data_IF_977162649616
#
_entry.id   IF_977162649616
#
_cell.length_a   1.000
_cell.length_b   1.000
_cell.length_c   1.000
_cell.angle_alpha   90.00
_cell.angle_beta   90.00
_cell.angle_gamma   90.00
#
_symmetry.space_group_name_H-M   'P 1'
#
loop_
_entity.id
_entity.type
_entity.pdbx_description
1 polymer ?
#
# COMPACT_ATOMS: atom_id res chain seq x y z
N UNK A 1 -0.64 22.60 10.93
CA UNK A 1 -0.53 21.01 9.82
C UNK A 1 0.19 20.06 10.33
N UNK A 2 -0.87 18.91 10.04
CA UNK A 2 -0.31 17.26 10.65
C UNK A 2 0.67 17.21 10.03
N UNK A 3 1.61 16.59 10.75
CA UNK A 3 2.56 15.91 10.27
C UNK A 3 2.67 14.66 10.55
N UNK A 4 2.64 14.24 8.76
CA UNK A 4 2.71 13.26 8.35
C UNK A 4 3.30 11.74 8.57
N UNK A 5 4.76 11.99 8.98
CA UNK A 5 5.38 11.66 9.16
C UNK A 5 5.38 11.14 10.86
N UNK A 6 4.89 11.84 11.44
CA UNK A 6 4.60 11.12 12.89
C UNK A 6 3.28 10.67 12.65
N UNK A 7 2.49 10.82 11.93
CA UNK A 7 1.01 9.91 11.47
C UNK A 7 1.34 8.61 10.91
N UNK A 8 2.45 8.11 10.26
CA UNK A 8 2.15 7.09 9.53
C UNK A 8 3.85 6.29 10.60
N UNK A 9 4.45 7.14 11.64
CA UNK A 9 5.29 6.53 12.52
C UNK A 9 4.81 5.40 13.62
N UNK A 10 3.65 6.47 14.05
CA UNK A 10 2.74 6.10 15.32
C UNK A 10 1.70 4.56 14.98
N UNK A 11 1.63 4.83 13.37
CA UNK A 11 0.57 3.44 12.67
C UNK A 11 1.46 2.93 12.16
N UNK A 12 3.01 2.21 12.53
CA UNK A 12 3.83 1.54 12.50
C UNK A 12 3.64 1.07 13.97
N UNK A 13 4.56 1.81 14.83
CA UNK A 13 5.03 1.64 16.25
C UNK A 13 3.56 0.40 17.43
N UNK A 14 2.58 1.00 16.87
CA UNK A 14 1.28 0.31 17.28
C UNK A 14 1.84 -1.68 16.57
N UNK A 15 1.84 -1.46 15.43
CA UNK A 15 1.67 -2.74 14.98
C UNK A 15 2.71 -3.50 15.15
N UNK A 16 3.88 -3.19 14.96
CA UNK A 16 5.38 -3.28 15.60
C UNK A 16 5.22 -3.92 16.84
N UNK A 17 4.47 -3.25 17.95
CA UNK A 17 4.02 -3.58 19.14
C UNK A 17 3.66 -5.05 19.15
N UNK A 18 2.18 -5.09 18.63
CA UNK A 18 1.64 -6.12 18.44
C UNK A 18 2.04 -7.50 18.07
N UNK A 19 2.86 -7.13 17.26
CA UNK A 19 3.65 -8.03 16.68
C UNK A 19 5.10 -8.81 17.29
N UNK A 20 5.73 -7.69 18.04
CA UNK A 20 6.79 -8.23 18.95
C UNK A 20 5.91 -8.96 20.31
N UNK A 21 5.04 -8.56 20.71
CA UNK A 21 4.45 -9.13 22.23
C UNK A 21 3.85 -10.43 21.52
N UNK A 22 3.20 -10.67 20.03
CA UNK A 22 3.14 -12.01 20.40
C UNK A 22 3.84 -13.17 19.92
N UNK A 23 4.82 -12.53 19.42
CA UNK A 23 6.64 -13.26 18.89
C UNK A 23 7.29 -13.48 20.37
N UNK A 24 7.29 -12.79 21.20
CA UNK A 24 7.45 -13.37 22.85
C UNK A 24 6.93 -14.39 23.61
N UNK A 25 5.76 -14.27 23.02
CA UNK A 25 4.80 -15.85 23.98
C UNK A 25 5.38 -16.90 22.96
N UNK A 26 5.37 -16.60 21.55
CA UNK A 26 6.19 -17.84 20.91
C UNK A 26 7.22 -18.07 21.48
N UNK A 27 8.27 -17.23 21.09
CA UNK A 27 9.45 -17.84 22.30
C UNK A 27 9.16 -18.61 23.74
N UNK A 28 8.63 -17.99 24.48
CA UNK A 28 8.04 -18.66 25.94
C UNK A 28 7.95 -19.55 25.54
N UNK A 29 7.02 -20.17 24.57
CA UNK A 29 5.86 -21.34 24.45
C UNK A 29 6.90 -22.69 24.48
N UNK A 30 7.82 -22.74 24.61
CA UNK A 30 8.72 -23.75 24.17
C UNK A 30 9.26 -24.17 23.03
N UNK A 31 10.33 -25.01 22.60
CA UNK A 31 10.47 -25.30 21.13
C UNK A 31 9.82 -26.73 21.12
N UNK A 32 9.18 -26.40 19.81
CA UNK A 32 8.19 -27.38 19.16
C UNK A 32 7.07 -27.99 19.56
N UNK A 33 6.12 -27.09 20.19
CA UNK A 33 5.13 -27.66 21.30
C UNK A 33 4.26 -26.85 20.37
N UNK A 34 2.71 -27.84 20.47
CA UNK A 34 1.50 -27.49 19.88
C UNK A 34 1.25 -26.04 20.33
N UNK A 35 1.43 -25.43 21.53
CA UNK A 35 1.59 -24.21 21.71
C UNK A 35 2.13 -22.84 21.22
N UNK A 36 3.68 -23.43 20.58
CA UNK A 36 4.43 -22.56 19.95
C UNK A 36 4.19 -22.57 18.59
N UNK A 37 3.98 -23.58 17.77
CA UNK A 37 2.91 -23.89 16.45
C UNK A 37 2.02 -23.00 16.15
N UNK A 38 0.51 -23.02 17.23
CA UNK A 38 -0.03 -22.57 17.14
C UNK A 38 0.23 -20.87 17.09
N UNK A 39 0.77 -20.38 18.03
CA UNK A 39 0.99 -19.07 18.20
C UNK A 39 2.06 -18.47 16.82
N UNK A 40 3.01 -19.13 16.39
CA UNK A 40 3.65 -18.77 15.07
C UNK A 40 2.33 -19.19 14.35
N UNK A 41 1.30 -20.15 13.95
CA UNK A 41 0.42 -19.67 13.04
C UNK A 41 -0.60 -18.18 13.13
N UNK A 42 -0.48 -18.06 14.73
CA UNK A 42 -1.21 -16.15 14.78
C UNK A 42 -0.30 -15.17 14.68
N UNK A 43 0.76 -15.69 14.26
CA UNK A 43 1.97 -14.31 14.10
C UNK A 43 2.28 -14.29 12.57
N UNK A 44 2.02 -15.18 11.82
CA UNK A 44 1.31 -15.17 10.68
C UNK A 44 0.42 -14.17 9.67
N UNK A 45 -0.51 -14.42 10.70
CA UNK A 45 -1.97 -13.99 10.16
C UNK A 45 -1.57 -12.62 10.47
N UNK A 46 -1.20 -12.23 11.58
CA UNK A 46 -1.50 -10.79 12.14
C UNK A 46 -0.14 -10.12 11.31
N UNK A 47 1.29 -10.84 10.98
CA UNK A 47 2.06 -10.23 10.20
C UNK A 47 1.48 -9.47 8.92
N UNK A 48 0.43 -10.74 8.32
CA UNK A 48 0.20 -9.90 7.12
C UNK A 48 -1.07 -9.34 7.00
N UNK A 49 -1.94 -9.21 7.77
CA UNK A 49 -3.14 -8.38 8.61
C UNK A 49 -2.45 -6.67 8.89
N UNK A 50 -1.16 -6.93 9.00
CA UNK A 50 -0.52 -5.67 9.36
C UNK A 50 0.46 -4.65 8.28
N UNK A 51 1.06 -6.06 7.55
CA UNK A 51 1.30 -4.98 6.37
C UNK A 51 0.17 -4.57 5.18
N UNK A 52 -0.87 -5.47 5.16
CA UNK A 52 -2.20 -4.97 4.37
C UNK A 52 -2.71 -3.97 4.60
N UNK A 53 -3.63 -3.62 6.25
CA UNK A 53 -3.68 -3.03 7.00
C UNK A 53 -2.77 -1.24 6.55
N UNK A 54 -1.35 -1.35 6.59
CA UNK A 54 -0.74 -0.51 6.69
C UNK A 54 -0.56 0.27 5.65
N UNK A 55 -0.16 -0.54 4.48
CA UNK A 55 0.16 -0.43 2.89
C UNK A 55 -1.19 0.31 2.54
N UNK A 56 -2.65 0.08 3.50
CA UNK A 56 -3.71 0.77 2.59
C UNK A 56 -3.97 2.17 3.46
N UNK A 57 -3.52 1.96 4.80
CA UNK A 57 -3.73 3.43 5.87
C UNK A 57 -2.81 4.46 4.97
N UNK A 58 -1.19 4.28 4.95
CA UNK A 58 -0.80 4.76 5.16
C UNK A 58 -1.20 5.45 2.80
N UNK A 59 -1.71 4.68 1.79
CA UNK A 59 -1.91 5.16 1.03
C UNK A 59 -3.04 6.40 0.73
N UNK A 60 -4.23 5.78 1.99
CA UNK A 60 -5.04 6.65 2.25
C UNK A 60 -5.05 8.42 2.97
N UNK A 61 -3.78 8.09 3.59
CA UNK A 61 -3.11 9.40 4.23
C UNK A 61 -2.08 9.94 3.31
N UNK A 62 -1.91 9.44 2.30
CA UNK A 62 -0.99 9.78 1.22
C UNK A 62 -1.81 10.71 0.03
N UNK A 63 -3.40 9.98 -0.09
CA UNK A 63 -4.29 10.90 -1.48
C UNK A 63 -5.02 11.85 -0.19
N UNK A 64 -5.52 11.97 0.59
CA UNK A 64 -6.28 12.57 1.82
C UNK A 64 -5.02 13.54 1.46
N UNK A 65 -3.57 14.25 2.19
CA UNK A 65 -2.74 14.81 2.29
C UNK A 65 -3.31 15.82 0.75
N UNK A 66 -2.59 15.11 -0.51
CA UNK A 66 -2.77 15.47 -1.84
C UNK A 66 -4.09 16.17 -2.22
N UNK A 67 -5.32 16.03 -1.93
CA UNK A 67 -7.02 16.47 -1.98
C UNK A 67 -6.49 17.35 -0.95
N UNK A 68 -6.32 18.33 0.23
CA UNK A 68 -6.08 18.51 1.11
C UNK A 68 -5.59 20.07 0.71
N UNK A 69 -4.79 19.67 -0.30
CA UNK A 69 -3.60 20.75 -1.09
C UNK A 69 -4.54 21.40 -1.99
N UNK A 70 -5.97 21.20 -2.69
CA UNK A 70 -6.49 21.60 -3.72
C UNK A 70 -5.95 22.14 -4.55
N UNK A 71 -4.98 21.47 -5.51
CA UNK A 71 -4.34 21.78 -5.94
C UNK A 71 -4.64 21.47 -7.64
N UNK A 72 -5.33 22.20 -8.73
CA UNK A 72 -5.60 21.70 -9.85
C UNK A 72 -4.81 20.25 -10.74
N UNK A 73 -6.24 18.76 -11.19
CA UNK A 73 -5.51 18.38 -11.50
C UNK A 73 -4.14 18.27 -12.19
N UNK A 74 -4.16 19.38 -13.68
CA UNK A 74 -3.16 19.30 -14.58
C UNK A 74 -1.91 19.65 -14.07
N UNK A 75 -1.68 20.07 -12.70
CA UNK A 75 -0.65 20.60 -11.80
C UNK A 75 0.03 19.45 -11.27
N UNK A 76 -0.94 18.20 -11.32
CA UNK A 76 -0.65 16.72 -10.84
C UNK A 76 0.80 16.34 -11.55
N UNK A 77 1.32 14.84 -10.94
CA UNK A 77 1.79 13.89 -12.14
C UNK A 77 0.89 13.22 -12.87
N UNK A 78 1.36 12.70 -13.88
CA UNK A 78 0.22 11.60 -14.95
C UNK A 78 -0.25 10.75 -14.24
N UNK A 79 0.33 10.05 -13.00
CA UNK A 79 0.04 8.34 -12.40
C UNK A 79 -1.00 8.93 -11.51
N UNK A 80 -1.62 10.31 -10.81
CA UNK A 80 -2.18 10.88 -9.87
C UNK A 80 -3.80 11.58 -10.38
N UNK A 81 -3.36 12.07 -11.82
CA UNK A 81 -4.33 12.58 -12.11
C UNK A 81 -5.08 11.32 -13.41
N UNK A 82 -4.38 10.42 -13.70
CA UNK A 82 -4.93 8.96 -14.20
C UNK A 82 -5.86 7.81 -13.09
N UNK A 83 -5.40 8.13 -12.02
CA UNK A 83 -6.00 7.46 -10.53
C UNK A 83 -7.35 8.36 -10.49
N UNK A 84 -7.44 9.39 -10.16
CA UNK A 84 -8.04 10.54 -10.08
C UNK A 84 -9.51 10.53 -10.55
N UNK A 85 -9.22 9.79 -12.45
CA UNK A 85 -10.13 9.96 -13.67
C UNK A 85 -10.28 8.69 -13.86
N UNK A 86 -9.85 7.48 -13.19
CA UNK A 86 -9.89 5.85 -14.14
C UNK A 86 -11.45 5.79 -13.77
N UNK A 87 -12.12 5.87 -12.87
CA UNK A 87 -13.42 5.76 -13.46
C UNK A 87 -13.90 6.17 -15.00
N UNK A 88 -14.02 7.70 -15.28
CA UNK A 88 -14.66 8.24 -15.65
C UNK A 88 -13.33 7.76 -17.33
N UNK A 89 -12.55 7.84 -17.53
CA UNK A 89 -11.49 7.41 -18.57
C UNK A 89 -12.26 5.90 -19.28
N UNK A 90 -12.31 4.83 -17.95
CA UNK A 90 -12.61 3.80 -18.46
C UNK A 90 -13.87 3.57 -18.98
N UNK A 91 -14.90 4.20 -18.43
CA UNK A 91 -16.20 4.78 -19.02
C UNK A 91 -16.51 4.62 -20.00
N UNK A 92 -15.59 5.69 -20.87
CA UNK A 92 -15.00 5.97 -22.28
C UNK A 92 -14.69 5.57 -23.32
N UNK A 93 -14.07 4.10 -23.02
CA UNK A 93 -13.21 3.18 -24.02
C UNK A 93 -13.95 3.00 -24.97
N UNK A 94 -15.03 2.72 -24.89
CA UNK A 94 -16.35 2.64 -26.45
C UNK A 94 -16.50 3.76 -27.11
N UNK A 95 -16.02 5.05 -26.91
CA UNK A 95 -17.23 6.06 -27.36
C UNK A 95 -16.86 6.50 -28.75
N UNK A 96 -17.90 7.01 -29.57
CA UNK A 96 -17.47 7.28 -30.88
C UNK A 96 -16.93 7.89 -31.04
N UNK A 97 -16.04 8.27 -31.86
CA UNK A 97 -15.06 9.37 -32.71
C UNK A 97 -15.70 11.12 -32.22
N UNK A 98 -16.31 11.28 -32.66
CA UNK A 98 -16.98 12.60 -32.27
C UNK A 98 -17.46 12.72 -30.73
N UNK A 99 -18.29 12.13 -29.82
CA UNK A 99 -17.95 12.41 -28.93
C UNK A 99 -16.67 12.25 -28.17
N UNK A 100 -15.48 11.47 -28.33
CA UNK A 100 -14.18 11.28 -27.79
C UNK A 100 -13.62 12.85 -27.84
N UNK A 101 -13.99 13.64 -29.22
CA UNK A 101 -13.43 15.23 -29.48
C UNK A 101 -13.87 15.99 -28.61
N UNK A 102 -15.49 15.70 -28.47
CA UNK A 102 -15.77 16.46 -26.92
C UNK A 102 -15.72 16.17 -26.05
N UNK A 103 -15.27 14.97 -25.41
CA UNK A 103 -14.66 14.99 -23.92
C UNK A 103 -13.17 15.37 -24.18
N UNK A 104 -12.19 15.42 -25.30
CA UNK A 104 -10.84 16.12 -25.45
C UNK A 104 -10.98 17.26 -25.22
N UNK A 105 -11.78 18.55 -25.85
CA UNK A 105 -11.89 19.55 -26.06
C UNK A 105 -12.69 20.54 -25.23
N UNK A 106 -13.70 19.68 -24.54
CA UNK A 106 -14.58 20.61 -23.95
C UNK A 106 -14.39 20.12 -22.20
N UNK A 107 -15.05 18.73 -21.71
CA UNK A 107 -15.02 18.03 -20.75
C UNK A 107 -13.69 17.92 -19.95
N UNK A 108 -12.75 17.52 -20.90
CA UNK A 108 -10.91 17.29 -20.09
C UNK A 108 -10.54 18.50 -19.70
N UNK A 109 -10.59 19.89 -20.45
CA UNK A 109 -9.95 21.02 -20.24
C UNK A 109 -10.87 21.10 -18.68
N UNK A 110 -11.95 21.55 -18.15
CA UNK A 110 -12.69 21.41 -17.31
C UNK A 110 -12.18 20.55 -16.39
N UNK A 111 -12.48 19.26 -16.27
CA UNK A 111 -11.30 17.88 -15.03
C UNK A 111 -10.33 18.56 -14.75
N UNK A 112 -9.32 18.81 -15.76
CA UNK A 112 -8.21 19.23 -15.43
C UNK A 112 -7.69 20.40 -14.81
N UNK A 113 -8.84 21.56 -15.14
CA UNK A 113 -8.87 22.79 -14.28
C UNK A 113 -9.32 22.31 -12.38
N UNK A 114 -10.26 21.47 -12.02
CA UNK A 114 -10.88 20.96 -10.91
C UNK A 114 -9.93 20.69 -9.83
N UNK A 115 -9.69 21.27 -8.75
CA UNK A 115 -8.85 20.22 -7.41
C UNK A 115 -9.03 18.84 -8.12
N UNK A 116 -7.90 17.99 -7.85
CA UNK A 116 -7.82 16.93 -8.03
C UNK A 116 -8.40 15.75 -6.77
N UNK A 117 -9.35 14.94 -7.13
CA UNK A 117 -9.81 13.76 -6.16
C UNK A 117 -9.75 12.49 -6.52
N UNK A 118 -9.50 11.80 -5.30
CA UNK A 118 -9.64 10.55 -5.21
C UNK A 118 -10.61 9.42 -5.07
N UNK A 119 -11.78 9.79 -5.78
CA UNK A 119 -12.97 8.91 -5.39
C UNK A 119 -12.70 7.61 -5.86
N UNK A 120 -11.78 7.48 -6.17
CA UNK A 120 -11.03 5.30 -5.92
C UNK A 120 -9.97 5.36 -5.37
N UNK A 121 -9.86 4.70 -4.48
CA UNK A 121 -8.63 4.19 -3.76
C UNK A 121 -7.84 2.84 -4.18
N UNK A 122 -6.67 3.12 -3.88
CA UNK A 122 -6.04 1.72 -4.56
C UNK A 122 -6.55 0.53 -3.56
N UNK A 123 -7.04 -0.76 -4.13
CA UNK A 123 -7.72 -1.54 -3.78
C UNK A 123 -6.81 -2.36 -2.71
N UNK A 124 -7.43 -2.66 -1.65
CA UNK A 124 -6.76 -4.03 -1.14
C UNK A 124 -8.02 -5.41 -1.09
N UNK A 125 -8.96 -5.51 -1.66
CA UNK A 125 -10.41 -6.47 -1.72
C UNK A 125 -9.22 -7.62 -1.97
N UNK A 126 -8.51 -7.41 -2.85
CA UNK A 126 -7.33 -8.44 -3.50
C UNK A 126 -6.38 -8.82 -2.61
N UNK A 127 -6.29 -9.90 -2.22
CA UNK A 127 -4.34 -10.24 -1.19
C UNK A 127 -3.71 -9.42 -1.77
N UNK A 128 -2.65 -8.63 -1.07
CA UNK A 128 -2.10 -7.73 -1.22
C UNK A 128 -0.88 -8.58 -1.68
N UNK A 129 -0.81 -9.43 -3.10
CA UNK A 129 0.61 -9.78 -3.39
C UNK A 129 1.59 -8.67 -4.05
N UNK A 130 2.93 -9.10 -4.43
CA UNK A 130 3.68 -7.65 -4.85
C UNK A 130 3.82 -7.16 -6.01
N UNK A 131 2.96 -8.01 -6.88
CA UNK A 131 2.48 -7.35 -8.36
C UNK A 131 0.85 -5.99 -8.00
N UNK A 132 0.58 -6.63 -7.07
CA UNK A 132 -0.45 -5.35 -6.84
C UNK A 132 0.11 -4.18 -5.57
N UNK A 133 0.83 -4.68 -4.66
CA UNK A 133 1.12 -4.09 -4.08
C UNK A 133 2.25 -2.61 -4.99
N UNK A 134 2.85 -3.15 -5.83
CA UNK A 134 3.81 -2.53 -6.92
C UNK A 134 3.27 -1.65 -7.98
N UNK A 135 1.86 -2.18 -8.35
CA UNK A 135 0.68 -1.56 -9.33
C UNK A 135 -0.08 -0.26 -8.48
N UNK A 136 -0.27 -0.41 -7.20
CA UNK A 136 -1.10 0.56 -6.43
C UNK A 136 0.09 1.27 -6.01
N UNK A 137 1.34 1.12 -5.73
CA UNK A 137 2.44 2.43 -5.51
C UNK A 137 3.09 2.89 -6.52
N UNK A 138 3.01 2.22 -7.75
CA UNK A 138 2.89 3.76 -9.31
C UNK A 138 2.07 3.93 -9.42
N UNK A 139 0.79 3.67 -9.52
CA UNK A 139 -0.77 4.59 -9.49
C UNK A 139 -0.56 6.10 -8.99
N UNK A 140 0.13 5.98 -7.50
CA UNK A 140 0.14 6.74 -6.97
C UNK A 140 1.49 7.67 -7.31
N UNK A 141 2.31 7.47 -7.65
CA UNK A 141 4.02 8.08 -8.40
C UNK A 141 4.76 7.36 -7.62
N UNK A 142 4.21 6.61 -6.20
CA UNK A 142 5.43 6.06 -5.51
C UNK A 142 6.32 5.05 -5.82
N UNK A 143 8.14 5.51 -5.27
CA UNK A 143 8.87 4.09 -5.94
C UNK A 143 9.64 3.79 -5.18
N UNK A 144 8.81 2.50 -4.35
CA UNK A 144 9.01 1.28 -3.66
C UNK A 144 9.96 0.66 -4.03
N UNK A 145 10.89 0.41 -3.65
CA UNK A 145 12.26 -0.66 -4.12
C UNK A 145 12.20 -1.67 -2.83
N UNK A 146 11.58 -1.39 -1.87
CA UNK A 146 12.18 -2.73 -0.61
C UNK A 146 11.05 -4.17 -1.38
N UNK A 147 9.86 -3.76 -1.79
CA UNK A 147 9.41 -5.18 -2.58
C UNK A 147 9.35 -5.90 -3.51
N UNK A 148 10.46 -5.26 -4.40
CA UNK A 148 11.39 -5.87 -5.55
C UNK A 148 12.39 -6.94 -4.63
N UNK A 149 13.17 -6.37 -3.70
CA UNK A 149 13.99 -7.34 -2.93
C UNK A 149 13.60 -8.77 -1.79
N UNK A 150 12.48 -8.33 -1.65
CA UNK A 150 11.48 -8.74 -0.54
C UNK A 150 10.53 -9.66 -1.40
N UNK A 151 10.25 -9.87 -3.08
CA UNK A 151 9.08 -10.27 -3.48
C UNK A 151 8.86 -11.94 -2.98
N UNK A 152 10.29 -12.35 -2.47
CA UNK A 152 9.69 -14.01 -2.47
C UNK A 152 8.92 -14.27 -1.40
N UNK A 153 9.45 -13.50 0.34
CA UNK A 153 8.88 -13.02 1.35
C UNK A 153 7.23 -12.85 1.39
N UNK A 154 7.56 -11.93 0.67
CA UNK A 154 5.97 -11.40 0.32
C UNK A 154 4.66 -12.21 -0.64
N UNK A 155 5.73 -12.82 -1.22
CA UNK A 155 4.59 -14.09 -2.08
C UNK A 155 4.53 -15.06 -0.86
N UNK A 156 5.43 -15.49 -0.16
CA UNK A 156 4.89 -16.49 0.74
C UNK A 156 4.19 -16.02 2.09
N UNK A 157 4.48 -15.07 2.63
CA UNK A 157 3.58 -14.40 3.57
C UNK A 157 2.08 -14.72 2.99
N UNK A 158 1.70 -13.96 1.70
CA UNK A 158 0.95 -14.09 1.10
C UNK A 158 -0.49 -15.47 0.90
N UNK A 159 0.58 -15.90 0.28
CA UNK A 159 0.11 -17.88 -0.07
C UNK A 159 -0.03 -18.14 1.34
N UNK A 160 0.83 -18.17 2.47
CA UNK A 160 0.42 -18.87 3.60
C UNK A 160 -0.37 -18.53 4.51
N UNK A 161 -0.72 -17.26 4.41
CA UNK A 161 -1.80 -16.61 4.93
C UNK A 161 -3.61 -17.16 4.57
N UNK A 162 -3.29 -17.22 3.14
CA UNK A 162 -4.46 -18.01 2.33
C UNK A 162 -4.59 -19.19 2.13
N UNK A 163 -3.69 -20.34 2.83
CA UNK A 163 -3.50 -21.56 3.13
C UNK A 163 -3.97 -21.74 4.61
N UNK A 164 -3.37 -20.68 5.44
CA UNK A 164 -4.29 -20.76 6.75
C UNK A 164 -5.54 -20.74 7.02
N UNK A 165 -6.08 -19.42 6.53
CA UNK A 165 -7.27 -19.18 6.15
C UNK A 165 -8.14 -19.95 5.70
N UNK A 166 -7.83 -20.87 4.87
CA UNK A 166 -8.90 -21.93 4.51
C UNK A 166 -8.52 -23.50 5.02
N UNK A 167 -7.72 -23.29 6.41
CA UNK A 167 -7.71 -24.47 7.26
C UNK A 167 -6.41 -25.64 6.71
N UNK A 168 -6.02 -25.08 6.31
CA UNK A 168 -4.57 -25.90 5.71
C UNK A 168 -3.45 -26.28 6.92
N UNK A 169 -2.74 -27.27 6.70
CA UNK A 169 -1.91 -27.53 7.76
C UNK A 169 -0.30 -26.67 7.97
N UNK A 170 -0.25 -25.53 7.47
CA UNK A 170 0.81 -25.30 6.88
C UNK A 170 1.16 -24.71 8.25
N UNK A 171 2.57 -24.98 8.38
CA UNK A 171 3.36 -24.29 9.82
C UNK A 171 4.47 -23.66 9.24
N UNK A 172 4.77 -22.35 10.44
CA UNK A 172 5.67 -21.76 10.74
C UNK A 172 6.97 -22.84 11.49
N UNK A 173 8.04 -22.71 10.74
CA UNK A 173 8.97 -23.67 11.68
C UNK A 173 9.85 -23.64 12.77
N UNK A 174 10.08 -22.08 13.27
CA UNK A 174 10.64 -21.81 14.00
C UNK A 174 10.51 -20.54 14.31
N UNK A 175 11.27 -19.75 15.40
CA UNK A 175 10.75 -18.33 15.42
C UNK A 175 11.78 -17.59 14.81
N UNK A 176 12.94 -17.99 14.35
CA UNK A 176 14.03 -17.54 13.45
C UNK A 176 12.87 -17.70 11.91
N UNK A 177 12.57 -18.69 11.69
CA UNK A 177 12.00 -18.84 10.25
C UNK A 177 10.94 -17.50 10.34
N UNK A 178 10.30 -17.61 11.35
CA UNK A 178 9.21 -16.38 11.03
C UNK A 178 9.79 -15.11 11.52
N UNK A 179 10.93 -14.52 12.24
CA UNK A 179 11.53 -13.73 12.42
C UNK A 179 12.15 -12.99 10.97
N UNK A 180 12.56 -13.83 9.34
CA UNK A 180 13.37 -13.51 8.62
C UNK A 180 11.83 -12.68 7.48
N UNK A 181 10.95 -13.34 7.78
CA UNK A 181 9.84 -12.46 6.96
C UNK A 181 8.85 -11.44 7.85
N UNK A 182 9.28 -11.58 8.92
CA UNK A 182 8.90 -10.52 9.66
C UNK A 182 9.51 -8.77 9.23
N UNK A 183 11.02 -9.34 9.06
CA UNK A 183 12.37 -8.33 8.96
C UNK A 183 11.19 -7.95 7.80
N UNK A 184 11.50 -8.51 6.49
CA UNK A 184 11.59 -8.50 5.06
C UNK A 184 10.22 -7.65 4.67
N UNK A 185 9.02 -8.09 5.42
CA UNK A 185 7.54 -7.53 5.55
C UNK A 185 7.51 -5.64 6.11
N UNK A 186 8.71 -5.85 7.37
CA UNK A 186 8.47 -4.26 8.03
C UNK A 186 9.41 -3.61 7.09
N UNK A 187 10.18 -3.85 6.37
CA UNK A 187 11.12 -3.42 5.30
C UNK A 187 10.01 -2.57 4.25
N UNK A 188 9.79 -3.39 3.87
CA UNK A 188 8.62 -3.28 2.87
C UNK A 188 7.52 -1.77 3.20
N UNK A 189 7.25 -2.15 4.46
CA UNK A 189 6.01 -1.16 4.94
C UNK A 189 6.30 0.10 5.34
N UNK A 190 7.83 -0.05 6.08
CA UNK A 190 8.44 1.36 6.57
C UNK A 190 9.63 2.13 4.91
N UNK A 191 9.72 1.29 3.87
CA UNK A 191 9.49 2.07 2.66
C UNK A 191 8.85 2.80 1.83
N UNK A 192 7.71 2.27 2.27
CA UNK A 192 6.29 2.85 1.82
C UNK A 192 6.21 4.06 2.86
N UNK A 193 6.81 4.52 4.15
CA UNK A 193 6.44 5.21 4.56
C UNK A 193 7.14 6.83 4.34
N UNK A 194 8.51 6.18 4.31
CA UNK A 194 9.70 6.49 3.61
C UNK A 194 8.98 7.59 2.18
N UNK A 195 8.68 6.71 1.33
CA UNK A 195 8.14 7.02 0.29
C UNK A 195 7.44 8.32 -0.06
N UNK A 196 6.45 8.04 0.58
CA UNK A 196 5.22 9.15 1.17
C UNK A 196 5.47 10.33 1.58
N UNK A 197 6.73 10.43 2.77
CA UNK A 197 7.27 11.55 3.26
C UNK A 197 8.06 12.24 2.29
N UNK A 198 8.98 11.26 1.82
CA UNK A 198 9.54 12.09 0.64
C UNK A 198 9.02 12.93 -0.52
N UNK A 199 7.70 11.76 -1.35
CA UNK A 199 7.25 12.47 -2.10
C UNK A 199 6.48 13.94 -1.46
N UNK A 200 6.20 13.84 -0.51
CA UNK A 200 5.05 14.91 0.07
C UNK A 200 5.90 16.41 0.07
N UNK A 201 7.11 15.46 1.03
CA UNK A 201 8.47 17.10 1.75
C UNK A 201 9.42 17.35 -0.43
N UNK A 202 9.40 17.08 -0.67
CA UNK A 202 10.03 17.47 -2.48
C UNK A 202 8.72 17.74 -3.15
N UNK A 203 7.15 17.39 -3.16
CA UNK A 203 6.28 18.02 -3.82
C UNK A 203 6.63 17.40 -5.26
N UNK A 204 7.11 15.75 -4.79
CA UNK A 204 6.80 14.98 -6.20
C UNK A 204 5.60 14.56 -6.92
N UNK A 205 4.82 14.75 -6.15
CA UNK A 205 2.62 14.45 -6.66
C UNK A 205 3.16 15.49 -7.20
N UNK A 206 3.58 17.13 -7.47
CA UNK A 206 3.34 17.75 -8.93
C UNK A 206 4.38 17.79 -10.09
N UNK A 207 3.28 18.31 -11.46
CA UNK A 207 4.08 18.26 -12.52
C UNK A 207 5.60 19.02 -12.51
N UNK A 208 6.14 18.74 -13.42
CA UNK A 208 7.70 19.24 -13.06
C UNK A 208 6.98 20.88 -13.60
N UNK A 209 7.80 22.08 -13.34
CA UNK A 209 7.68 22.89 -13.97
C UNK A 209 7.64 22.66 -16.00
N UNK A 210 7.08 23.81 -16.44
CA UNK A 210 6.82 23.43 -17.85
C UNK A 210 8.77 24.42 -18.35
N UNK A 211 9.31 23.59 -19.43
CA UNK A 211 10.39 24.29 -19.73
C UNK A 211 10.67 25.33 -20.62
#
# INVERSE_FOLDING_TARGET
MTDIGSLLEKDLQWRETELTTLKLLALEAGHATARQRALLRSCWLLLYAHYEGFCKYAWDVYLDYIEGQHIPARDCVDDLIALSYERVLKGKLNTPTRELLALFRDELPVYLSQPIRFPVRPDAKSNLWPDVFTGNAKKLGLSCTYIDFSEIEVKALVGRRNAIAHGEGVYVNSVQDYSLYEEKILLVMHDLAVQVCDCIEGKKYRAPPAP
#
